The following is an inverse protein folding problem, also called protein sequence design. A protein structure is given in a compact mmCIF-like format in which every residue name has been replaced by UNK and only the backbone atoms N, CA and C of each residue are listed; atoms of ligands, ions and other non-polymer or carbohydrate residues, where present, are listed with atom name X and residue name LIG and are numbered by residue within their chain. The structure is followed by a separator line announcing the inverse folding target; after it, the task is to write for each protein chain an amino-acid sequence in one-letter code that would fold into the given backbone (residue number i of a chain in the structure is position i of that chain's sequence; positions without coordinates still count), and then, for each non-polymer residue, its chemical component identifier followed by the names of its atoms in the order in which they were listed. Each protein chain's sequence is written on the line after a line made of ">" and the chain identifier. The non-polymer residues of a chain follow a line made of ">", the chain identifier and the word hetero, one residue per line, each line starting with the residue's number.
data_IF_846360628973
#
_entry.id   IF_846360628973
#
_cell.length_a   1.000
_cell.length_b   1.000
_cell.length_c   1.000
_cell.angle_alpha   90.00
_cell.angle_beta   90.00
_cell.angle_gamma   90.00
#
_symmetry.space_group_name_H-M   'P 1'
#
loop_
_entity.id
_entity.type
_entity.pdbx_description
1 polymer ?
#
# COMPACT_ATOMS: atom_id res chain seq x y z
N UNK A 1 5.82 -3.55 -21.70
CA UNK A 1 6.61 -4.15 -21.03
C UNK A 1 7.95 -4.51 -21.41
N UNK A 2 8.62 -4.91 -22.35
CA UNK A 2 9.78 -4.97 -22.22
C UNK A 2 10.69 -3.16 -22.90
N UNK A 3 10.15 -2.60 -23.11
CA UNK A 3 10.30 -1.04 -22.92
C UNK A 3 10.04 -0.18 -22.35
N UNK A 4 9.35 -0.65 -20.92
CA UNK A 4 9.24 -0.20 -19.69
C UNK A 4 10.37 0.46 -18.91
N UNK A 5 11.40 -0.55 -18.83
CA UNK A 5 12.61 -0.51 -18.06
C UNK A 5 13.57 0.79 -18.63
N UNK A 6 13.70 1.13 -20.13
CA UNK A 6 14.39 2.16 -21.03
C UNK A 6 12.92 3.56 -20.33
N UNK A 7 11.85 3.18 -20.34
CA UNK A 7 11.27 4.60 -20.12
C UNK A 7 11.44 4.96 -18.66
N UNK A 8 11.25 4.04 -17.75
CA UNK A 8 11.50 4.14 -16.40
C UNK A 8 12.87 4.95 -15.96
N UNK A 9 13.71 4.18 -16.61
CA UNK A 9 15.20 4.60 -16.35
C UNK A 9 15.39 5.89 -16.73
N UNK A 10 14.66 6.44 -18.19
CA UNK A 10 14.78 7.95 -18.50
C UNK A 10 14.22 8.75 -17.72
N UNK A 11 12.85 8.24 -17.35
CA UNK A 11 11.93 9.34 -16.73
C UNK A 11 12.77 9.50 -14.69
N UNK A 12 13.30 8.31 -14.53
CA UNK A 12 14.26 8.79 -13.10
C UNK A 12 15.37 9.81 -13.53
N UNK A 13 16.40 8.94 -14.58
CA UNK A 13 17.02 10.33 -14.85
C UNK A 13 17.02 11.75 -15.18
N UNK A 14 15.59 12.06 -15.99
CA UNK A 14 15.36 12.98 -16.04
C UNK A 14 14.78 13.54 -14.67
N UNK A 15 14.31 13.07 -14.13
CA UNK A 15 13.73 13.85 -12.72
C UNK A 15 14.87 14.42 -11.77
N UNK A 16 16.27 13.21 -11.80
CA UNK A 16 16.96 13.39 -11.36
C UNK A 16 18.00 14.66 -11.72
N UNK A 17 17.86 14.80 -12.82
CA UNK A 17 18.42 16.04 -13.54
C UNK A 17 17.72 17.30 -13.40
N UNK A 18 16.07 17.21 -13.20
CA UNK A 18 15.40 18.37 -12.94
C UNK A 18 15.81 18.52 -11.37
N UNK A 19 16.18 17.79 -10.23
CA UNK A 19 16.33 17.75 -8.76
C UNK A 19 17.83 18.48 -8.85
N UNK A 20 17.42 19.64 -8.40
CA UNK A 20 18.86 20.70 -8.04
C UNK A 20 19.22 20.20 -6.68
N UNK A 21 19.02 19.64 -6.04
CA UNK A 21 19.32 18.82 -4.56
C UNK A 21 19.17 17.78 -4.62
N UNK A 22 20.08 16.83 -4.75
CA UNK A 22 20.06 15.23 -4.95
C UNK A 22 19.48 14.94 -2.97
N UNK A 23 20.17 15.44 -2.42
CA UNK A 23 20.36 15.41 -1.19
C UNK A 23 19.03 15.56 -0.72
N UNK A 24 18.55 16.35 -0.58
CA UNK A 24 16.60 16.84 -0.16
C UNK A 24 15.71 15.87 -0.73
N UNK A 25 16.03 15.22 -1.71
CA UNK A 25 15.30 14.56 -2.75
C UNK A 25 15.14 13.48 -2.01
N UNK A 26 16.37 12.47 -1.76
CA UNK A 26 16.32 11.46 -0.97
C UNK A 26 16.02 11.98 0.59
N UNK A 27 16.51 12.23 0.87
CA UNK A 27 16.17 12.49 2.46
C UNK A 27 14.38 12.55 2.80
N UNK A 28 13.66 13.23 1.74
CA UNK A 28 12.20 13.82 1.41
C UNK A 28 11.47 11.94 1.22
N UNK A 29 12.03 11.35 -0.20
CA UNK A 29 11.38 10.09 0.24
C UNK A 29 11.88 9.18 0.89
N UNK A 30 12.71 9.57 1.86
CA UNK A 30 13.14 8.27 2.99
C UNK A 30 12.12 8.32 4.16
N UNK A 31 11.84 9.92 4.46
CA UNK A 31 10.75 10.47 5.41
C UNK A 31 9.26 9.77 4.97
N UNK A 32 8.80 9.75 3.66
CA UNK A 32 7.90 9.29 2.44
C UNK A 32 7.99 7.82 3.28
N UNK A 33 8.63 6.97 2.97
CA UNK A 33 8.99 5.77 3.50
C UNK A 33 8.97 5.14 4.37
N UNK A 34 9.37 6.03 5.48
CA UNK A 34 9.64 5.47 6.70
C UNK A 34 8.16 5.68 7.52
N UNK A 35 7.16 6.99 6.98
CA UNK A 35 6.11 7.00 7.07
C UNK A 35 5.07 5.85 6.61
N UNK A 36 5.06 5.88 5.68
CA UNK A 36 4.20 4.74 4.78
C UNK A 36 4.64 3.50 5.87
N UNK A 37 5.87 2.55 5.84
CA UNK A 37 6.53 1.31 6.82
C UNK A 37 5.99 1.55 8.86
N UNK A 38 5.63 2.60 8.92
CA UNK A 38 5.33 3.40 10.15
C UNK A 38 3.35 3.14 10.05
N UNK A 39 3.30 3.45 9.11
CA UNK A 39 1.85 3.89 9.13
C UNK A 39 1.05 2.13 9.07
N UNK A 40 1.60 1.52 8.19
CA UNK A 40 1.16 -0.30 7.70
C UNK A 40 1.74 -0.86 9.07
N UNK A 41 2.77 -0.66 10.02
CA UNK A 41 3.02 -1.30 11.28
C UNK A 41 1.94 -0.85 12.16
N UNK A 42 1.94 0.82 12.18
CA UNK A 42 0.65 0.71 13.22
C UNK A 42 -0.54 0.32 13.20
N UNK A 43 -0.62 0.06 11.81
CA UNK A 43 -2.34 -0.60 11.52
C UNK A 43 -2.38 -1.98 11.36
N UNK A 44 -1.18 -2.16 11.69
CA UNK A 44 -1.11 -4.40 12.54
C UNK A 44 -1.21 -4.48 13.12
N UNK A 45 -0.02 -3.55 13.66
CA UNK A 45 0.37 -4.27 15.29
C UNK A 45 -0.68 -3.48 16.23
N UNK A 46 -1.39 -2.28 15.84
CA UNK A 46 -2.35 -1.44 16.72
C UNK A 46 -3.50 -2.02 16.02
N UNK A 47 -4.02 -1.41 15.00
CA UNK A 47 -5.67 -1.01 14.47
C UNK A 47 -6.33 -2.60 14.82
N UNK A 48 -5.76 -3.34 13.62
CA UNK A 48 -5.68 -4.83 13.56
C UNK A 48 -5.85 -5.77 14.67
N UNK A 49 -4.37 -5.45 15.39
CA UNK A 49 -4.42 -6.55 16.71
C UNK A 49 -5.50 -6.04 17.56
N UNK A 50 -5.46 -5.07 17.69
CA UNK A 50 -6.90 -4.11 18.97
C UNK A 50 -8.42 -4.69 18.41
N UNK A 51 -8.80 -4.66 16.84
CA UNK A 51 -9.55 -4.93 16.62
C UNK A 51 -9.75 -6.66 16.74
N UNK A 52 -9.16 -7.45 16.44
CA UNK A 52 -8.65 -9.08 16.93
C UNK A 52 -9.05 -9.14 18.04
N UNK A 53 -8.65 -8.29 18.89
CA UNK A 53 -8.25 -8.66 20.56
C UNK A 53 -9.99 -8.67 21.12
N UNK A 54 -10.60 -7.37 20.53
CA UNK A 54 -11.69 -6.97 21.23
C UNK A 54 -13.18 -7.76 21.03
N UNK A 55 -13.03 -7.99 19.28
CA UNK A 55 -13.90 -9.16 18.77
C UNK A 55 -13.67 -10.98 19.28
N UNK A 56 -12.04 -11.02 19.34
CA UNK A 56 -12.15 -12.39 19.90
C UNK A 56 -11.86 -13.01 21.40
N UNK A 57 -11.13 -11.89 22.15
CA UNK A 57 -10.77 -11.74 23.56
C UNK A 57 -9.48 -12.93 23.53
N UNK A 58 -8.80 -12.68 22.70
CA UNK A 58 -7.76 -13.64 22.53
C UNK A 58 -6.62 -12.94 21.89
N UNK A 59 -5.17 -13.36 22.02
CA UNK A 59 -4.07 -13.03 22.04
C UNK A 59 -3.66 -12.76 20.17
N UNK A 60 -3.34 -11.34 19.90
CA UNK A 60 -3.65 -11.12 18.55
C UNK A 60 -1.96 -11.67 17.89
N UNK A 61 -0.80 -11.36 19.04
CA UNK A 61 0.46 -11.87 18.17
C UNK A 61 0.48 -13.14 18.28
N UNK A 62 -0.48 -13.63 19.04
CA UNK A 62 -0.07 -15.93 19.13
C UNK A 62 -0.21 -16.15 17.76
N UNK A 63 -1.36 -15.15 16.86
CA UNK A 63 -2.30 -15.44 15.63
C UNK A 63 -1.46 -15.05 14.68
N UNK A 64 -0.86 -14.03 14.90
CA UNK A 64 -0.15 -13.54 13.68
C UNK A 64 1.25 -14.23 13.89
N UNK A 65 1.42 -15.03 14.84
CA UNK A 65 2.94 -15.62 14.62
C UNK A 65 2.05 -17.35 13.90
N UNK A 66 1.42 -17.58 13.70
CA UNK A 66 0.27 -18.84 13.15
C UNK A 66 0.59 -18.48 11.65
N UNK A 67 0.40 -17.22 11.12
CA UNK A 67 0.57 -16.49 9.99
C UNK A 67 1.79 -16.08 8.80
N UNK A 68 2.96 -16.27 9.95
CA UNK A 68 4.01 -16.12 9.73
C UNK A 68 4.85 -16.38 8.76
N UNK A 69 4.21 -17.85 8.03
CA UNK A 69 4.55 -18.52 6.90
C UNK A 69 3.85 -17.61 5.58
N UNK A 70 2.53 -17.33 6.05
CA UNK A 70 2.24 -16.23 4.86
C UNK A 70 2.46 -15.17 4.70
N UNK A 71 3.02 -14.29 5.59
CA UNK A 71 3.42 -13.23 5.85
C UNK A 71 4.45 -12.85 5.25
N UNK A 72 5.98 -14.14 4.97
CA UNK A 72 7.00 -14.19 4.40
C UNK A 72 6.90 -14.47 2.77
N UNK A 73 5.71 -15.17 2.68
CA UNK A 73 5.16 -15.69 1.45
C UNK A 73 4.77 -14.09 0.31
N UNK A 74 4.21 -13.51 1.36
CA UNK A 74 3.78 -11.84 0.55
C UNK A 74 4.65 -11.40 0.46
N UNK A 75 5.63 -11.06 1.45
CA UNK A 75 6.93 -10.11 1.00
C UNK A 75 7.87 -11.03 -0.10
N UNK A 76 8.15 -11.54 -0.20
CA UNK A 76 8.58 -12.61 -1.39
C UNK A 76 7.89 -12.34 -2.25
N UNK A 77 6.52 -12.81 -2.54
CA UNK A 77 5.75 -12.59 -4.03
C UNK A 77 5.17 -11.38 -4.49
N UNK A 78 5.45 -10.57 -3.71
CA UNK A 78 4.76 -8.92 -3.88
C UNK A 78 3.78 -9.27 -4.54
N UNK A 79 2.63 -10.27 -4.16
CA UNK A 79 0.90 -10.18 -4.85
C UNK A 79 0.18 -11.34 -3.64
N UNK A 80 -0.74 -10.38 -3.00
CA UNK A 80 -2.04 -10.96 -2.45
C UNK A 80 -2.50 -12.23 -3.33
N UNK A 81 -2.60 -12.22 -4.38
CA UNK A 81 -3.20 -13.69 -5.18
C UNK A 81 -2.37 -14.77 -4.73
N UNK A 82 -0.97 -14.63 -5.35
CA UNK A 82 -0.15 -15.37 -4.75
C UNK A 82 0.26 -16.24 -3.63
N UNK A 83 -0.47 -15.23 -2.49
CA UNK A 83 0.13 -15.94 -1.22
C UNK A 83 -1.43 -16.95 -0.90
N UNK A 84 -2.43 -16.40 -1.52
CA UNK A 84 -3.50 -16.92 -1.33
C UNK A 84 -3.84 -18.63 -0.60
N UNK A 85 -3.15 -19.80 -1.09
CA UNK A 85 -2.85 -21.04 -0.89
C UNK A 85 -2.08 -21.02 0.08
N UNK A 86 -1.52 -20.62 0.83
CA UNK A 86 -0.45 -20.65 1.85
C UNK A 86 -1.02 -19.94 3.09
N UNK A 87 -1.82 -18.50 2.76
CA UNK A 87 -2.66 -18.02 3.71
C UNK A 87 -3.70 -18.98 4.40
N UNK A 88 -4.47 -19.95 3.12
CA UNK A 88 -5.43 -21.03 3.69
C UNK A 88 -4.70 -21.70 4.15
N UNK A 89 -3.56 -22.68 4.19
CA UNK A 89 -3.20 -23.86 5.02
C UNK A 89 -2.53 -23.24 6.45
N UNK A 90 -2.26 -22.22 6.61
CA UNK A 90 -2.17 -21.00 8.15
C UNK A 90 -3.54 -21.19 8.92
N UNK A 91 -4.43 -20.79 8.28
CA UNK A 91 -5.54 -20.93 8.63
C UNK A 91 -6.46 -22.05 9.31
N UNK A 92 -6.33 -22.83 8.03
CA UNK A 92 -6.39 -24.66 8.90
C UNK A 92 -5.82 -24.86 9.70
N UNK A 93 -4.90 -24.44 9.75
CA UNK A 93 -3.77 -24.96 11.29
C UNK A 93 -4.32 -24.39 12.42
N UNK A 94 -4.61 -23.14 12.04
CA UNK A 94 -5.16 -21.93 13.62
C UNK A 94 -6.57 -22.52 13.69
N UNK A 95 -7.19 -23.97 13.13
CA UNK A 95 -8.18 -24.73 13.74
C UNK A 95 -9.98 -23.92 12.90
N UNK A 96 -9.28 -22.83 12.10
CA UNK A 96 -10.81 -22.24 11.71
C UNK A 96 -11.47 -22.70 10.78
N UNK A 97 -13.14 -22.85 10.67
CA UNK A 97 -13.57 -23.54 9.78
C UNK A 97 -13.38 -23.94 8.29
N UNK A 98 -13.36 -24.56 7.36
CA UNK A 98 -13.13 -24.13 5.80
C UNK A 98 -13.51 -23.79 4.95
N UNK A 99 -15.03 -23.81 5.68
CA UNK A 99 -16.12 -23.49 4.77
C UNK A 99 -16.23 -21.42 4.84
N UNK A 100 -15.60 -21.18 6.22
CA UNK A 100 -15.30 -19.55 6.21
C UNK A 100 -13.84 -19.14 5.62
N UNK A 101 -12.83 -20.33 5.33
CA UNK A 101 -11.72 -19.52 4.82
C UNK A 101 -11.85 -19.47 2.96
N UNK A 102 -12.71 -20.82 2.80
CA UNK A 102 -13.16 -20.43 1.63
C UNK A 102 -13.97 -18.97 0.87
N UNK A 103 -14.36 -18.85 1.77
CA UNK A 103 -15.56 -18.00 1.25
C UNK A 103 -14.82 -16.64 1.59
N UNK A 104 -14.66 -16.08 2.62
CA UNK A 104 -13.55 -14.66 3.13
C UNK A 104 -12.46 -14.47 2.53
N UNK A 105 -11.36 -15.61 2.65
CA UNK A 105 -9.87 -15.22 2.15
C UNK A 105 -10.10 -14.29 0.76
N UNK A 106 -10.82 -15.58 -0.09
CA UNK A 106 -10.96 -15.10 -1.63
C UNK A 106 -11.50 -13.75 -1.81
N UNK A 107 -12.24 -13.41 -1.12
CA UNK A 107 -13.21 -11.91 -1.12
C UNK A 107 -12.43 -10.72 -0.46
N UNK A 108 -11.41 -11.28 0.43
CA UNK A 108 -11.07 -10.38 1.40
C UNK A 108 -9.34 -9.88 0.39
N UNK A 109 -8.99 -10.93 -0.30
CA UNK A 109 -7.78 -10.74 -1.13
C UNK A 109 -7.84 -9.70 -2.42
N UNK A 110 -9.20 -9.85 -2.71
CA UNK A 110 -10.01 -8.34 -4.05
C UNK A 110 -10.08 -7.29 -3.02
N UNK A 111 -10.47 -7.36 -2.55
CA UNK A 111 -11.45 -6.09 -1.91
C UNK A 111 -10.85 -5.52 -0.64
N UNK A 112 -10.40 -5.90 0.45
CA UNK A 112 -9.51 -5.54 1.79
C UNK A 112 -8.28 -5.34 1.26
N UNK A 113 -8.63 -4.28 0.61
CA UNK A 113 -6.23 -3.63 0.36
C UNK A 113 -5.91 -2.36 0.92
N UNK A 114 -6.23 -2.23 2.76
CA UNK A 114 -5.79 -1.74 3.13
C UNK A 114 -4.24 -0.76 2.95
N UNK A 115 -3.24 -2.11 2.95
CA UNK A 115 -1.74 -1.21 2.54
C UNK A 115 -2.24 -0.35 1.55
N UNK A 116 -2.81 -0.81 0.22
CA UNK A 116 -2.78 0.21 -0.48
C UNK A 116 -3.62 1.81 -0.95
N UNK A 117 -4.92 1.33 -0.13
CA UNK A 117 -5.54 2.61 0.59
C UNK A 117 -4.69 3.35 1.42
N UNK A 118 -3.84 2.88 2.14
CA UNK A 118 -2.93 3.55 3.00
C UNK A 118 -1.69 4.92 1.98
N UNK A 119 -1.07 3.81 1.68
CA UNK A 119 -0.08 3.72 0.28
C UNK A 119 -0.41 5.17 -0.06
N UNK A 120 -1.71 4.94 -0.92
CA UNK A 120 -2.62 5.93 -1.76
C UNK A 120 -2.66 7.64 -1.03
N UNK A 121 -2.82 7.42 0.08
CA UNK A 121 -3.66 8.82 1.15
C UNK A 121 -1.63 9.07 1.47
N UNK A 122 -1.29 8.93 2.03
CA UNK A 122 0.15 9.02 1.90
C UNK A 122 0.77 9.96 0.83
N UNK A 123 0.93 8.70 -0.27
CA UNK A 123 1.38 9.21 -1.61
C UNK A 123 0.93 10.91 -1.87
N UNK A 124 -0.59 11.03 -1.87
CA UNK A 124 -0.64 12.27 -2.24
C UNK A 124 -0.75 13.34 -1.39
N UNK A 125 -0.62 12.75 -0.20
CA UNK A 125 -0.52 14.20 0.75
C UNK A 125 1.51 14.64 0.50
N UNK A 126 2.00 13.67 0.56
CA UNK A 126 3.27 13.62 0.21
C UNK A 126 3.48 14.68 -0.67
N UNK A 127 3.13 14.42 -2.27
CA UNK A 127 2.85 15.00 -3.48
C UNK A 127 2.72 16.32 -3.10
N UNK A 128 1.35 16.11 -2.44
CA UNK A 128 0.90 17.99 -1.67
C UNK A 128 2.14 18.79 -1.15
N UNK A 129 2.90 18.26 -0.54
CA UNK A 129 3.38 18.95 0.19
C UNK A 129 5.13 18.80 -0.42
N UNK A 130 5.49 18.41 -1.48
CA UNK A 130 6.46 18.68 -2.14
C UNK A 130 6.47 19.27 -2.86
N UNK A 131 4.89 19.96 -3.87
CA UNK A 131 4.61 21.31 -4.56
C UNK A 131 4.14 22.25 -3.58
N UNK A 132 4.28 21.94 -2.57
CA UNK A 132 4.04 23.31 -1.48
C UNK A 132 2.51 23.88 -1.52
N UNK A 133 1.72 23.13 -2.06
CA UNK A 133 0.38 22.77 -1.64
C UNK A 133 -0.15 22.56 -0.64
N UNK A 134 -0.98 23.41 0.22
CA UNK A 134 -1.70 23.24 1.32
C UNK A 134 -2.56 22.56 1.00
N UNK A 135 -3.20 21.24 1.36
CA UNK A 135 -4.59 20.58 1.75
C UNK A 135 -5.53 20.94 2.74
N UNK A 136 -6.43 21.18 1.88
CA UNK A 136 -7.49 22.04 3.36
C UNK A 136 -8.20 20.39 3.62
N UNK A 137 -9.17 20.72 4.65
CA UNK A 137 -9.41 19.67 5.77
C UNK A 137 -10.24 18.61 4.81
N UNK A 138 -11.28 19.54 3.50
CA UNK A 138 -12.19 18.86 2.64
C UNK A 138 -11.41 17.60 1.97
N UNK A 139 -10.17 18.38 0.87
CA UNK A 139 -9.29 17.60 0.20
C UNK A 139 -8.88 16.19 0.77
N UNK A 140 -8.67 16.45 1.88
CA UNK A 140 -7.57 15.79 2.82
C UNK A 140 -9.01 14.17 3.36
N UNK A 141 -10.00 15.06 3.23
CA UNK A 141 -11.14 13.67 3.61
C UNK A 141 -11.24 13.28 2.02
N UNK A 142 -11.53 13.91 1.21
CA UNK A 142 -11.48 13.16 -0.10
C UNK A 142 -10.82 12.38 -0.61
N UNK A 143 -9.48 12.49 -0.18
CA UNK A 143 -8.16 11.85 -0.60
C UNK A 143 -8.61 10.04 0.29
N UNK A 144 -9.18 10.61 1.45
CA UNK A 144 -9.39 9.52 2.00
C UNK A 144 -10.58 8.27 1.52
N UNK A 145 -11.59 8.78 1.28
CA UNK A 145 -12.75 8.31 0.36
C UNK A 145 -12.46 7.81 -0.71
N UNK A 146 -11.87 8.45 -1.77
CA UNK A 146 -11.16 8.30 -2.75
C UNK A 146 -10.09 7.07 -2.72
N UNK A 147 -9.11 7.09 -1.99
CA UNK A 147 -8.32 6.15 -1.77
C UNK A 147 -8.69 4.87 -1.28
N UNK A 148 -9.74 4.87 -0.32
CA UNK A 148 -10.81 3.27 0.02
C UNK A 148 -11.07 3.02 -1.23
N UNK A 149 -11.69 3.96 -1.67
CA UNK A 149 -12.93 3.48 -3.08
C UNK A 149 -11.67 3.06 -4.24
N UNK A 150 -10.50 3.56 -4.18
CA UNK A 150 -9.79 2.93 -5.39
C UNK A 150 -8.57 1.53 -5.28
N UNK A 151 -8.77 1.63 -3.41
CA UNK A 151 -8.00 0.94 -3.73
C UNK A 151 -9.04 -0.82 -3.65
N UNK A 152 -10.18 -0.86 -3.60
CA UNK A 152 -11.47 -2.11 -4.08
C UNK A 152 -11.04 -2.34 -5.41
N UNK A 153 -10.99 -1.27 -6.17
CA UNK A 153 -10.79 -1.18 -7.88
C UNK A 153 -9.35 -1.66 -8.12
N UNK A 154 -8.32 -2.01 -7.35
CA UNK A 154 -6.91 -1.84 -7.55
C UNK A 154 -6.83 -3.49 -7.98
N UNK A 155 -6.32 -3.86 -9.20
CA UNK A 155 -6.10 -5.78 -9.43
C UNK A 155 -4.87 -5.98 -8.08
N UNK A 156 -5.35 -7.46 -7.66
CA UNK A 156 -4.40 -8.05 -6.92
C UNK A 156 -2.74 -8.26 -7.71
N UNK A 157 -2.51 -7.36 -8.82
CA UNK A 157 -1.34 -7.81 -9.58
C UNK A 157 -0.24 -6.89 -9.09
N UNK A 158 1.19 -6.73 -9.22
CA UNK A 158 2.22 -5.69 -8.94
C UNK A 158 1.97 -4.67 -9.57
N UNK A 159 1.96 -3.79 -9.45
CA UNK A 159 1.97 -2.26 -9.74
C UNK A 159 0.49 -2.08 -10.44
N UNK A 160 -0.61 -2.56 -9.84
CA UNK A 160 -1.85 -1.56 -10.45
C UNK A 160 -1.97 -0.19 -9.06
N UNK A 161 -1.62 -0.16 -8.44
CA UNK A 161 -1.53 0.62 -7.46
C UNK A 161 -1.36 1.98 -8.15
N UNK A 162 0.02 2.15 -9.38
CA UNK A 162 -0.10 3.20 -9.87
C UNK A 162 -1.51 3.80 -10.76
N UNK A 163 -2.04 3.15 -10.99
CA UNK A 163 -3.49 3.62 -11.91
C UNK A 163 -4.84 3.93 -11.09
N UNK A 164 -4.65 3.68 -9.53
CA UNK A 164 -5.47 4.00 -8.71
C UNK A 164 -5.10 4.68 -8.58
N UNK A 165 -3.53 5.13 -8.06
CA UNK A 165 -2.93 6.64 -7.68
C UNK A 165 -3.32 7.94 -8.49
N UNK A 166 -3.43 7.68 -9.75
CA UNK A 166 -4.01 9.14 -10.85
C UNK A 166 -5.51 9.39 -10.18
N UNK A 167 -5.85 8.58 -9.85
CA UNK A 167 -7.76 8.67 -9.48
C UNK A 167 -7.63 9.39 -8.42
N UNK A 168 -7.28 9.05 -7.21
CA UNK A 168 -6.87 9.40 -5.96
C UNK A 168 -6.17 11.46 -6.46
N UNK A 169 -5.24 11.37 -7.01
CA UNK A 169 -4.81 12.59 -7.39
C UNK A 169 -5.45 13.48 -8.46
N UNK A 170 -5.94 12.96 -9.02
CA UNK A 170 -6.96 13.47 -9.93
C UNK A 170 -8.39 14.25 -8.93
N UNK A 171 -8.85 13.71 -8.25
CA UNK A 171 -10.52 13.93 -7.36
C UNK A 171 -9.81 15.07 -6.41
N UNK A 172 -8.66 15.41 -6.15
CA UNK A 172 -8.13 16.48 -5.27
C UNK A 172 -7.44 17.96 -6.03
N UNK A 173 -7.12 17.22 -7.49
CA UNK A 173 -6.13 18.20 -8.64
C UNK A 173 -5.36 18.43 -8.64
N UNK A 174 -4.55 17.13 -7.85
CA UNK A 174 -2.76 17.46 -7.93
C UNK A 174 -2.28 16.91 -9.08
N UNK A 175 -0.84 17.36 -9.37
CA UNK A 175 -0.54 16.98 -10.66
C UNK A 175 0.34 15.40 -10.44
N UNK A 176 -0.19 14.13 -11.23
CA UNK A 176 0.03 13.46 -11.62
C UNK A 176 1.41 13.10 -12.21
N UNK A 177 2.24 13.99 -12.50
CA UNK A 177 3.42 14.33 -13.08
C UNK A 177 4.59 13.47 -12.57
N UNK A 178 3.91 13.64 -11.41
CA UNK A 178 4.94 13.56 -10.03
C UNK A 178 5.01 12.22 -9.05
N UNK A 179 4.35 11.47 -9.73
CA UNK A 179 3.86 9.75 -9.37
C UNK A 179 5.30 8.99 -9.62
N UNK A 180 5.61 9.55 -11.01
CA UNK A 180 7.24 9.46 -11.42
C UNK A 180 8.51 9.55 -10.23
N UNK A 181 8.24 10.00 -9.60
CA UNK A 181 9.25 10.00 -8.21
C UNK A 181 8.77 9.37 -7.45
N UNK A 182 7.40 8.54 -6.92
CA UNK A 182 7.16 7.32 -5.86
C UNK A 182 7.29 6.42 -6.89
N UNK A 183 7.53 6.05 -8.16
CA UNK A 183 7.99 4.66 -8.88
C UNK A 183 9.09 4.32 -8.40
N UNK A 184 9.91 5.17 -8.31
CA UNK A 184 11.38 4.90 -8.00
C UNK A 184 11.59 4.10 -6.70
N UNK A 185 10.50 4.37 -5.64
CA UNK A 185 10.49 3.60 -4.42
C UNK A 185 9.22 3.01 -4.11
N UNK A 186 8.73 2.21 -5.31
CA UNK A 186 7.66 1.55 -4.88
C UNK A 186 7.99 -0.02 -4.91
N UNK A 187 9.12 -0.66 -5.77
CA UNK A 187 9.34 -1.98 -5.88
C UNK A 187 9.75 -1.84 -4.06
N UNK A 188 10.28 -1.15 -2.95
CA UNK A 188 10.72 -1.60 -1.88
C UNK A 188 9.37 -1.59 -0.83
N UNK A 189 8.09 -0.67 -1.03
CA UNK A 189 6.83 -0.43 -0.61
C UNK A 189 6.06 -1.64 -0.54
#
# INVERSE_FOLDING_TARGET
>A
MWYAPIGICSLIASKIMEIGDLGRTIHSLGLYMGTVILGLSLHLFGTISLIYFIASRKNPHKFLRGLMQAAITALGASSSAATLPVTYKCLEKEGIDPSYIKFVLPLGAMINMDGTALYEAVASIFIAQINGIDLSISQVITVSITATFASIGAASIPSAGLVTMIIVLSAVGLPADDISTIIAVDWFL
#
